data_IF_569308767715
#
_entry.id   IF_569308767715
#
_cell.length_a   1.000
_cell.length_b   1.000
_cell.length_c   1.000
_cell.angle_alpha   90.00
_cell.angle_beta   90.00
_cell.angle_gamma   90.00
#
_symmetry.space_group_name_H-M   'P 1'
#
loop_
_entity.id
_entity.type
_entity.pdbx_description
1 polymer ?
#
# COMPACT_ATOMS: atom_id res chain seq x y z
N UNK A 1 24.98 -10.13 -24.25
CA UNK A 1 24.65 -11.06 -23.18
C UNK A 1 23.08 -11.91 -23.87
N UNK A 2 22.85 -12.69 -24.42
CA UNK A 2 21.78 -12.67 -24.73
C UNK A 2 21.02 -13.81 -23.41
N UNK A 3 20.45 -12.94 -22.85
CA UNK A 3 19.21 -12.62 -21.93
C UNK A 3 18.17 -14.15 -22.31
N UNK A 4 18.21 -15.03 -21.82
CA UNK A 4 17.46 -16.02 -21.82
C UNK A 4 15.88 -15.81 -21.02
N UNK A 5 14.86 -15.89 -21.57
CA UNK A 5 13.65 -15.47 -21.27
C UNK A 5 13.09 -16.90 -20.23
N UNK A 6 13.20 -17.91 -20.63
CA UNK A 6 13.03 -19.02 -19.31
C UNK A 6 13.84 -19.56 -18.38
N UNK A 7 14.84 -19.01 -17.95
CA UNK A 7 15.04 -18.57 -16.71
C UNK A 7 14.51 -17.63 -16.30
N UNK A 8 13.32 -17.33 -15.78
CA UNK A 8 12.39 -16.18 -15.45
C UNK A 8 13.55 -15.32 -14.74
N UNK A 9 14.05 -16.27 -13.25
CA UNK A 9 14.09 -15.48 -12.07
C UNK A 9 15.78 -15.10 -12.36
N UNK A 10 16.82 -15.28 -12.96
CA UNK A 10 17.73 -14.87 -13.91
C UNK A 10 17.66 -13.50 -14.76
N UNK A 11 16.78 -13.84 -15.64
CA UNK A 11 16.66 -12.71 -16.20
C UNK A 11 16.17 -11.65 -15.62
N UNK A 12 15.23 -11.46 -15.15
CA UNK A 12 14.45 -10.82 -13.88
C UNK A 12 15.62 -9.64 -13.26
N UNK A 13 16.40 -10.42 -12.19
CA UNK A 13 17.34 -9.75 -11.56
C UNK A 13 18.47 -9.24 -12.96
N UNK A 14 18.98 -9.68 -13.48
CA UNK A 14 19.82 -9.00 -14.54
C UNK A 14 19.46 -8.07 -15.48
N UNK A 15 18.18 -8.01 -15.82
CA UNK A 15 17.27 -6.76 -16.26
C UNK A 15 16.99 -5.68 -14.82
N UNK A 16 16.53 -5.94 -14.17
CA UNK A 16 16.51 -4.84 -12.82
C UNK A 16 17.84 -4.35 -12.88
N UNK A 17 19.03 -4.79 -12.88
CA UNK A 17 20.15 -4.48 -12.43
C UNK A 17 20.65 -3.81 -13.58
N UNK A 18 20.92 -3.97 -14.80
CA UNK A 18 21.61 -3.75 -15.79
C UNK A 18 20.90 -2.61 -16.56
N UNK A 19 19.95 -2.39 -16.18
CA UNK A 19 18.72 -1.27 -16.51
C UNK A 19 18.59 -0.31 -15.20
N UNK A 20 20.06 -0.51 -14.80
CA UNK A 20 19.80 0.45 -13.33
C UNK A 20 18.31 1.06 -12.39
N UNK A 21 17.54 0.15 -12.49
CA UNK A 21 15.77 0.47 -11.82
C UNK A 21 15.92 0.13 -10.75
N UNK A 22 16.61 -0.80 -10.08
CA UNK A 22 17.24 -0.61 -8.17
C UNK A 22 18.51 -0.94 -7.96
N UNK A 23 18.61 -0.83 -6.43
CA UNK A 23 20.04 -0.79 -5.83
C UNK A 23 19.95 -1.43 -4.85
N UNK A 24 20.87 -2.60 -4.40
CA UNK A 24 20.17 -3.74 -3.47
C UNK A 24 21.47 -3.97 -2.14
N UNK A 25 22.36 -2.62 -2.84
CA UNK A 25 23.22 -2.91 -1.77
C UNK A 25 22.72 -2.17 -0.24
N UNK A 26 21.82 -1.39 -0.18
CA UNK A 26 21.44 -0.54 1.02
C UNK A 26 21.89 -1.61 2.53
N UNK A 27 22.12 -2.99 2.36
CA UNK A 27 21.96 -3.55 3.61
C UNK A 27 20.94 -3.97 4.83
N UNK A 28 20.43 -3.27 4.39
CA UNK A 28 18.98 -4.04 5.10
C UNK A 28 18.15 -4.79 4.25
N UNK A 29 17.91 -6.25 4.91
CA UNK A 29 17.00 -7.28 4.18
C UNK A 29 15.56 -6.80 3.84
N UNK A 30 15.57 -6.57 2.27
CA UNK A 30 14.54 -6.73 1.82
C UNK A 30 13.82 -5.53 1.35
N UNK A 31 14.93 -4.51 1.87
CA UNK A 31 14.38 -3.17 1.26
C UNK A 31 15.51 -2.58 0.25
N UNK A 32 14.81 -1.87 -0.77
CA UNK A 32 15.15 -1.63 -1.87
C UNK A 32 15.62 -0.20 -2.29
N UNK A 33 16.55 0.41 -2.94
CA UNK A 33 16.83 1.49 -3.36
C UNK A 33 15.90 1.53 -4.93
N UNK A 34 15.44 2.42 -5.07
CA UNK A 34 14.88 2.40 -6.55
C UNK A 34 15.18 3.72 -7.12
N UNK A 35 16.03 3.54 -8.30
CA UNK A 35 16.79 4.15 -8.94
C UNK A 35 15.49 5.56 -9.50
N UNK A 36 16.56 6.30 -10.52
CA UNK A 36 15.52 7.86 -11.06
C UNK A 36 14.69 6.90 -12.26
N UNK A 37 15.20 6.05 -12.67
CA UNK A 37 14.04 5.38 -13.80
C UNK A 37 13.48 5.13 -13.44
N UNK A 38 13.46 4.24 -12.30
CA UNK A 38 12.02 3.39 -11.79
C UNK A 38 11.15 4.52 -11.00
N UNK A 39 11.43 5.34 -10.06
CA UNK A 39 10.76 6.34 -9.69
C UNK A 39 10.14 7.47 -10.20
N UNK A 40 10.86 7.76 -11.91
CA UNK A 40 9.75 8.83 -12.98
C UNK A 40 8.72 7.62 -13.33
N UNK A 41 9.07 6.11 -13.55
CA UNK A 41 8.13 5.62 -13.67
C UNK A 41 7.03 5.47 -13.11
N UNK A 42 7.22 4.51 -12.31
CA UNK A 42 6.35 4.60 -10.94
C UNK A 42 5.08 5.35 -10.29
N UNK A 43 5.48 6.91 -10.47
CA UNK A 43 5.32 8.49 -10.46
C UNK A 43 4.08 8.48 -11.42
N UNK A 44 4.36 8.31 -12.24
CA UNK A 44 3.72 8.48 -13.90
C UNK A 44 2.16 7.65 -13.82
N UNK A 45 2.71 6.22 -13.21
CA UNK A 45 1.69 5.07 -13.32
C UNK A 45 0.88 5.73 -11.88
N UNK A 46 1.47 5.95 -10.80
CA UNK A 46 0.49 6.53 -9.68
C UNK A 46 -0.27 7.84 -10.14
N UNK A 47 0.30 8.95 -10.88
CA UNK A 47 -0.33 9.95 -11.67
C UNK A 47 -1.38 9.43 -12.40
N UNK A 48 -1.44 8.53 -13.06
CA UNK A 48 -3.05 7.99 -13.75
C UNK A 48 -3.42 7.04 -13.33
N UNK A 49 -3.08 6.50 -12.20
CA UNK A 49 -3.95 5.46 -11.32
C UNK A 49 -5.30 6.95 -10.56
N UNK A 50 -4.14 7.74 -9.47
CA UNK A 50 -4.65 8.73 -9.18
C UNK A 50 -6.14 9.64 -9.60
N UNK A 51 -5.54 9.59 -10.97
CA UNK A 51 -6.88 10.69 -11.91
C UNK A 51 -7.55 9.82 -11.88
N UNK A 52 -7.82 8.40 -12.11
CA UNK A 52 -8.77 7.64 -12.14
C UNK A 52 -10.07 7.84 -11.32
N UNK A 53 -9.15 7.84 -10.04
CA UNK A 53 -9.83 7.17 -8.82
C UNK A 53 -10.52 8.85 -8.56
N UNK A 54 -10.12 10.18 -9.00
CA UNK A 54 -10.71 11.39 -8.60
C UNK A 54 -12.04 11.36 -9.45
N UNK A 55 -11.91 10.95 -10.98
CA UNK A 55 -12.74 10.88 -11.89
C UNK A 55 -14.04 9.88 -11.57
N UNK A 56 -14.11 8.75 -10.60
CA UNK A 56 -15.00 7.93 -9.74
C UNK A 56 -15.12 8.69 -8.63
N UNK A 57 -14.69 10.02 -8.60
CA UNK A 57 -15.15 10.64 -6.79
C UNK A 57 -14.49 10.09 -5.91
N UNK A 58 -13.54 9.42 -5.97
CA UNK A 58 -12.73 9.52 -4.74
C UNK A 58 -11.60 10.85 -4.33
N UNK A 59 -11.59 11.15 -3.22
CA UNK A 59 -10.21 12.07 -2.30
C UNK A 59 -9.30 11.60 -2.00
N UNK A 60 -8.21 12.55 -2.20
CA UNK A 60 -6.83 12.10 -1.08
C UNK A 60 -6.99 12.42 0.21
N UNK A 61 -6.55 11.26 0.87
CA UNK A 61 -6.17 11.77 2.09
C UNK A 61 -4.88 11.23 2.68
N UNK A 62 -4.33 11.73 3.62
CA UNK A 62 -3.45 10.54 4.44
C UNK A 62 -3.03 10.87 5.79
N UNK A 63 -2.82 9.56 5.70
CA UNK A 63 -2.70 8.89 7.43
C UNK A 63 -1.40 8.86 8.09
N UNK A 64 -0.93 8.55 9.07
CA UNK A 64 -0.22 8.35 9.89
C UNK A 64 0.45 6.72 9.46
N UNK A 65 1.67 6.81 9.30
CA UNK A 65 2.71 6.32 9.16
C UNK A 65 2.47 5.02 10.53
N UNK A 66 2.53 5.68 11.58
CA UNK A 66 2.33 4.39 12.95
C UNK A 66 1.28 4.23 12.83
N UNK A 67 1.10 3.21 13.56
CA UNK A 67 -0.37 3.09 13.78
C UNK A 67 -0.17 2.10 15.64
N UNK A 68 -0.82 2.83 16.91
CA UNK A 68 -0.97 2.00 17.80
C UNK A 68 -1.24 0.92 17.96
N UNK A 69 -0.81 -0.30 18.62
CA UNK A 69 -1.08 -1.25 18.99
C UNK A 69 -1.95 -2.27 19.21
N UNK A 70 -2.74 -1.04 20.36
CA UNK A 70 -4.18 -1.16 20.67
C UNK A 70 -5.13 -1.10 19.56
N UNK A 71 -4.66 -0.73 18.38
CA UNK A 71 -5.60 -0.19 17.32
C UNK A 71 -5.45 -1.56 16.45
N UNK A 72 -4.32 -2.27 16.39
CA UNK A 72 -4.44 -3.67 15.49
C UNK A 72 -5.04 -4.57 16.03
N UNK A 73 -5.03 -4.46 17.78
CA UNK A 73 -5.07 -5.87 18.61
C UNK A 73 -6.99 -5.73 18.14
N UNK A 74 -7.30 -4.61 18.46
CA UNK A 74 -8.90 -4.58 17.77
C UNK A 74 -9.78 -5.49 16.79
N UNK A 75 -8.52 -4.73 15.94
CA UNK A 75 -8.38 -5.87 14.43
C UNK A 75 -8.77 -6.99 14.74
N UNK A 76 -7.88 -7.78 15.43
CA UNK A 76 -7.15 -8.88 15.48
C UNK A 76 -8.59 -9.61 16.01
N UNK A 77 -9.30 -8.89 16.84
CA UNK A 77 -10.27 -10.03 17.57
C UNK A 77 -11.71 -10.45 16.49
N UNK A 78 -11.70 -9.31 15.19
CA UNK A 78 -12.37 -9.49 14.18
C UNK A 78 -12.32 -10.25 13.37
N UNK A 79 -10.99 -10.73 12.87
CA UNK A 79 -10.14 -11.30 12.02
C UNK A 79 -9.10 -12.88 12.22
N UNK A 80 -9.76 -13.95 12.34
CA UNK A 80 -9.46 -15.29 12.50
C UNK A 80 -7.95 -15.37 12.19
N UNK A 81 -6.49 -15.30 13.03
CA UNK A 81 -5.99 -15.34 11.91
C UNK A 81 -4.53 -14.55 11.53
N UNK A 82 -5.70 -13.13 12.28
CA UNK A 82 -4.51 -11.94 11.59
C UNK A 82 -3.28 -11.92 12.89
N UNK A 83 -2.36 -12.67 12.27
CA UNK A 83 -1.02 -11.73 13.38
C UNK A 83 -0.01 -11.01 11.74
N UNK A 84 0.24 -9.63 12.03
CA UNK A 84 0.15 -9.01 11.32
C UNK A 84 2.12 -8.77 11.32
N UNK A 85 2.77 -9.03 10.18
CA UNK A 85 3.85 -9.47 9.95
C UNK A 85 4.50 -7.78 9.82
N UNK A 86 4.26 -6.91 10.95
CA UNK A 86 4.86 -5.60 11.09
C UNK A 86 5.95 -5.26 11.74
N UNK A 87 6.73 -3.98 11.35
CA UNK A 87 7.70 -3.73 12.14
C UNK A 87 7.45 -3.07 13.46
N UNK A 88 8.14 -3.05 14.44
CA UNK A 88 7.68 -1.96 15.62
C UNK A 88 8.98 -1.21 15.98
N UNK A 89 8.12 -0.23 16.31
CA UNK A 89 8.78 1.10 16.90
C UNK A 89 8.44 0.77 18.42
N UNK A 90 9.47 0.92 19.29
CA UNK A 90 9.51 1.11 20.62
C UNK A 90 10.15 1.77 20.95
N UNK A 91 10.67 3.01 20.50
CA UNK A 91 11.54 4.17 21.38
C UNK A 91 11.34 5.45 20.06
N UNK A 92 11.35 6.46 20.97
CA UNK A 92 11.73 7.65 20.41
C UNK A 92 13.23 8.05 20.92
N UNK A 93 14.03 8.44 20.04
CA UNK A 93 15.86 8.79 21.00
C UNK A 93 15.82 7.67 21.44
N UNK A 94 15.86 8.24 22.55
CA UNK A 94 16.76 7.39 23.92
C UNK A 94 15.20 7.02 24.82
N UNK A 95 13.90 7.25 24.26
CA UNK A 95 12.56 6.88 25.31
C UNK A 95 11.86 5.91 25.01
N UNK A 96 11.43 5.64 25.83
CA UNK A 96 10.73 4.12 25.59
C UNK A 96 9.91 4.68 25.49
N UNK A 97 8.63 4.06 24.54
CA UNK A 97 7.17 4.28 24.34
C UNK A 97 6.28 4.07 25.64
N UNK A 98 5.41 4.79 25.57
CA UNK A 98 4.39 4.14 26.63
C UNK A 98 3.65 3.02 25.84
N UNK A 99 3.26 2.81 24.54
CA UNK A 99 2.77 1.71 23.80
C UNK A 99 3.75 1.55 22.55
N UNK A 100 3.97 0.51 22.15
CA UNK A 100 4.54 0.50 20.88
C UNK A 100 3.39 0.13 19.97
N UNK A 101 4.40 0.70 18.56
CA UNK A 101 3.55 1.64 17.66
C UNK A 101 4.19 0.79 16.11
N UNK A 102 2.96 0.24 15.71
CA UNK A 102 3.42 -0.84 13.91
C UNK A 102 3.82 0.27 13.23
N UNK A 103 5.02 0.05 12.05
CA UNK A 103 4.85 0.83 11.17
C UNK A 103 3.62 0.15 9.65
N UNK A 104 2.48 0.91 9.57
CA UNK A 104 1.27 0.47 8.56
C UNK A 104 1.85 -0.60 7.34
N UNK A 105 1.40 -2.00 8.13
CA UNK A 105 1.26 -2.67 6.63
C UNK A 105 0.18 -2.69 5.58
N UNK A 106 -0.91 -1.70 6.20
CA UNK A 106 -1.58 -1.73 5.73
C UNK A 106 -2.59 -0.16 6.12
N UNK A 107 -3.38 0.41 5.89
CA UNK A 107 -4.42 1.59 7.13
C UNK A 107 -5.76 1.55 6.97
N UNK A 108 -6.08 0.59 7.08
CA UNK A 108 -7.81 0.28 6.93
C UNK A 108 -7.87 1.02 9.09
N UNK A 109 -6.81 0.01 9.40
CA UNK A 109 -7.32 0.54 10.91
C UNK A 109 -7.06 1.47 11.50
N UNK A 110 -5.96 2.32 10.97
CA UNK A 110 -5.99 4.24 10.90
C UNK A 110 -7.18 5.11 10.50
N UNK A 111 -7.82 4.69 8.94
CA UNK A 111 -9.12 4.99 8.13
C UNK A 111 -10.41 4.93 9.19
N UNK A 112 -10.55 3.29 9.76
CA UNK A 112 -11.54 3.06 9.90
C UNK A 112 -11.54 3.73 11.11
N UNK A 113 -11.00 4.16 12.30
CA UNK A 113 -10.59 4.72 13.56
C UNK A 113 -10.79 5.98 13.66
N UNK A 114 -10.92 7.15 12.14
CA UNK A 114 -10.98 8.23 11.68
C UNK A 114 -12.61 7.75 11.04
N UNK A 115 -13.06 7.63 10.44
CA UNK A 115 -14.44 7.30 9.59
C UNK A 115 -15.66 7.56 10.84
N UNK A 116 -14.64 6.28 11.98
CA UNK A 116 -16.28 6.73 12.98
C UNK A 116 -16.40 8.25 13.61
N UNK A 117 -14.99 8.89 13.68
CA UNK A 117 -15.44 9.85 14.32
C UNK A 117 -15.78 10.93 13.11
N UNK A 118 -15.80 10.87 11.63
CA UNK A 118 -16.35 11.70 11.02
C UNK A 118 -18.07 11.59 10.32
N UNK A 119 -18.30 9.83 10.41
CA UNK A 119 -19.50 9.48 9.87
C UNK A 119 -20.63 9.72 11.01
N UNK A 120 -21.18 10.71 11.08
CA UNK A 120 -22.07 10.80 12.05
C UNK A 120 -23.69 10.30 11.37
N UNK A 121 -23.63 10.40 10.29
CA UNK A 121 -25.63 9.54 9.41
C UNK A 121 -24.96 9.33 7.89
N UNK A 122 -26.37 8.59 7.39
CA UNK A 122 -26.43 8.82 6.00
C UNK A 122 -25.88 9.81 5.38
N UNK A 123 -25.88 10.92 5.58
CA UNK A 123 -26.06 12.00 4.85
C UNK A 123 -24.58 12.41 4.38
N UNK A 124 -23.22 11.78 5.86
CA UNK A 124 -22.13 11.91 5.22
C UNK A 124 -21.43 10.36 4.36
N UNK A 125 -22.22 9.88 3.60
CA UNK A 125 -21.79 8.59 2.69
C UNK A 125 -22.66 9.48 1.39
N UNK A 126 -21.67 8.47 0.41
CA UNK A 126 -20.84 7.59 0.47
C UNK A 126 -19.79 8.62 1.03
N UNK A 127 -18.59 8.01 1.71
CA UNK A 127 -17.12 8.36 1.92
C UNK A 127 -16.37 7.45 1.24
N UNK A 128 -15.53 8.30 -0.13
CA UNK A 128 -14.67 7.84 -0.89
C UNK A 128 -13.48 8.36 -0.82
N UNK A 129 -12.61 7.39 0.79
CA UNK A 129 -10.90 7.88 0.37
C UNK A 129 -10.17 7.11 -0.44
N UNK A 130 -8.94 7.32 -1.01
CA UNK A 130 -7.71 6.70 -1.28
C UNK A 130 -6.52 7.64 -0.52
N UNK A 131 -5.83 6.78 -0.16
CA UNK A 131 -4.44 7.02 0.42
C UNK A 131 -3.45 6.55 -0.37
N UNK A 132 -2.56 7.17 -1.06
CA UNK A 132 -1.39 6.97 -1.63
C UNK A 132 -0.08 7.12 -0.82
N UNK A 133 0.62 6.08 -0.28
CA UNK A 133 1.46 6.22 0.54
C UNK A 133 2.37 4.75 0.51
N UNK A 134 3.67 4.87 1.69
CA UNK A 134 4.41 3.49 2.04
C UNK A 134 3.56 2.75 2.79
N UNK A 135 3.96 1.49 2.53
CA UNK A 135 3.88 0.63 3.85
C UNK A 135 5.04 -0.56 4.09
N UNK A 136 4.92 -1.07 5.01
CA UNK A 136 6.34 -1.91 5.45
C UNK A 136 5.48 -3.36 5.79
N UNK A 137 5.75 -4.19 5.13
CA UNK A 137 5.62 -5.64 5.77
C UNK A 137 7.07 -6.01 6.00
N UNK A 138 6.86 -7.04 7.42
CA UNK A 138 8.02 -7.90 7.55
C UNK A 138 7.84 -9.03 7.22
N UNK A 139 8.28 -9.12 5.70
CA UNK A 139 8.15 -10.44 4.71
C UNK A 139 8.80 -11.50 5.39
N UNK A 140 8.50 -12.70 5.36
CA UNK A 140 9.42 -13.65 5.59
C UNK A 140 9.90 -14.42 4.59
N UNK A 141 9.30 -14.48 3.75
CA UNK A 141 9.32 -15.17 2.03
C UNK A 141 10.38 -14.46 1.25
N UNK A 142 11.26 -14.88 0.73
CA UNK A 142 12.00 -14.38 -0.34
C UNK A 142 11.90 -12.99 -1.21
N UNK A 143 12.16 -12.35 -0.87
CA UNK A 143 12.05 -10.57 -1.49
C UNK A 143 12.37 -10.77 -2.68
N UNK A 144 11.65 -9.76 -3.61
CA UNK A 144 12.41 -9.07 -5.24
C UNK A 144 11.76 -7.70 -5.35
N UNK A 145 12.50 -7.50 -6.00
CA UNK A 145 12.21 -5.71 -6.44
C UNK A 145 10.60 -5.75 -7.14
N UNK A 146 10.21 -4.75 -7.13
CA UNK A 146 8.77 -4.51 -7.98
C UNK A 146 7.64 -5.89 -7.45
N UNK A 147 8.04 -6.91 -6.88
CA UNK A 147 7.24 -7.99 -6.73
C UNK A 147 7.08 -8.10 -5.41
N UNK A 148 7.70 -8.54 -4.83
CA UNK A 148 7.94 -8.53 -3.20
C UNK A 148 8.85 -7.57 -2.21
N UNK A 149 8.74 -7.01 -1.44
CA UNK A 149 9.43 -6.08 -0.58
C UNK A 149 8.65 -5.69 0.56
N UNK A 150 10.11 -5.36 1.71
CA UNK A 150 9.82 -5.18 2.97
C UNK A 150 8.76 -3.96 3.14
N UNK A 151 9.35 -2.96 2.40
CA UNK A 151 8.90 -1.23 1.62
C UNK A 151 8.65 -1.39 0.89
N UNK A 152 6.88 -1.03 0.35
CA UNK A 152 6.80 -0.49 -1.33
C UNK A 152 5.48 0.26 -1.18
N UNK A 153 5.73 1.30 -2.34
CA UNK A 153 4.29 2.50 -2.44
C UNK A 153 3.59 1.57 -2.79
N UNK A 154 2.14 1.92 -2.30
CA UNK A 154 0.86 1.65 -3.21
C UNK A 154 -0.24 2.96 -3.14
N UNK A 155 -1.10 2.80 -3.84
CA UNK A 155 -2.51 2.77 -3.47
C UNK A 155 -3.75 2.10 -2.73
N UNK A 156 -4.14 2.37 -1.92
CA UNK A 156 -5.76 1.86 -1.13
C UNK A 156 -6.63 2.83 -0.94
N UNK A 157 -7.41 2.45 -1.59
CA UNK A 157 -8.78 3.18 -1.23
C UNK A 157 -9.72 2.09 -0.54
N UNK A 158 -10.66 2.66 0.62
CA UNK A 158 -10.82 2.37 1.54
C UNK A 158 -12.12 3.30 1.36
N UNK A 159 -13.37 2.62 1.17
CA UNK A 159 -14.95 3.01 0.77
C UNK A 159 -16.10 2.65 1.81
N UNK A 160 -16.92 3.41 1.79
CA UNK A 160 -18.27 3.37 3.00
C UNK A 160 -19.12 3.82 1.89
N UNK A 161 -20.17 2.65 2.58
CA UNK A 161 -21.93 3.14 1.81
C UNK A 161 -22.58 2.67 2.76
N UNK A 162 -24.13 3.17 2.65
CA UNK A 162 -24.87 3.07 3.40
C UNK A 162 -25.64 1.90 3.25
N UNK A 163 -25.11 1.06 1.62
CA UNK A 163 -25.58 -0.29 1.57
C UNK A 163 -25.09 -1.19 0.58
N UNK A 164 -25.00 -2.28 0.81
CA UNK A 164 -24.10 -4.04 0.27
C UNK A 164 -24.31 -3.49 -1.08
N UNK A 165 -25.33 -3.15 -1.72
CA UNK A 165 -25.47 -2.97 -3.06
C UNK A 165 -24.86 -1.93 -3.58
N UNK A 166 -24.77 -0.77 -2.88
CA UNK A 166 -23.60 0.35 -3.91
C UNK A 166 -22.52 -0.13 -3.29
N UNK A 167 -22.03 -0.65 -2.57
CA UNK A 167 -20.69 -1.17 -2.32
C UNK A 167 -20.07 -2.09 -2.85
N UNK A 168 -20.84 -3.48 -3.23
CA UNK A 168 -20.59 -4.20 -4.51
C UNK A 168 -19.91 -3.25 -6.30
N UNK A 169 -21.01 -2.20 -5.87
CA UNK A 169 -21.31 -1.81 -7.57
C UNK A 169 -19.60 -1.00 -7.53
N UNK A 170 -19.27 -0.23 -6.13
CA UNK A 170 -18.22 0.16 -6.15
C UNK A 170 -16.84 -0.62 -6.85
N UNK A 171 -17.48 -1.77 -6.12
CA UNK A 171 -16.02 -2.51 -6.37
C UNK A 171 -15.95 -3.23 -7.40
N UNK A 172 -16.86 -2.83 -8.89
CA UNK A 172 -17.15 -3.54 -9.69
C UNK A 172 -16.50 -2.08 -10.36
N UNK A 173 -16.60 -0.85 -10.55
CA UNK A 173 -16.37 0.20 -10.71
C UNK A 173 -15.01 0.44 -10.77
N UNK A 174 -14.29 0.14 -9.68
CA UNK A 174 -13.07 -0.33 -9.20
C UNK A 174 -12.27 -0.80 -9.92
N UNK A 175 -12.90 -2.66 -10.27
CA UNK A 175 -11.55 -3.15 -10.59
C UNK A 175 -12.21 -2.95 -12.95
N UNK A 176 -13.24 -2.35 -13.08
CA UNK A 176 -13.63 -1.53 -14.54
C UNK A 176 -12.07 -0.57 -14.57
N UNK A 177 -11.91 0.31 -13.74
CA UNK A 177 -10.91 1.41 -13.81
C UNK A 177 -10.11 0.82 -13.76
N UNK A 178 -9.49 0.00 -12.81
CA UNK A 178 -7.98 -0.36 -13.02
C UNK A 178 -7.46 -1.51 -14.34
N UNK A 179 -8.21 -1.97 -14.68
CA UNK A 179 -8.03 -2.41 -15.91
C UNK A 179 -8.00 -1.33 -17.06
N UNK A 180 -8.77 -0.77 -17.08
CA UNK A 180 -8.96 0.27 -17.68
C UNK A 180 -7.58 1.32 -18.25
N UNK A 181 -6.97 1.42 -16.46
CA UNK A 181 -5.55 2.01 -16.17
C UNK A 181 -4.02 1.15 -16.84
N UNK A 182 -4.47 0.12 -16.48
CA UNK A 182 -3.57 -1.01 -16.97
C UNK A 182 -3.38 -1.33 -18.17
N UNK A 183 -4.45 -1.38 -19.34
CA UNK A 183 -4.45 -1.57 -20.16
C UNK A 183 -4.87 -0.78 -21.52
N UNK A 184 -5.41 0.15 -21.02
CA UNK A 184 -5.46 1.65 -21.93
C UNK A 184 -4.20 2.63 -21.95
N UNK A 185 -4.06 2.72 -20.47
CA UNK A 185 -2.91 3.69 -20.30
C UNK A 185 -0.98 3.19 -20.40
N UNK A 186 -1.22 2.11 -20.48
CA UNK A 186 -0.20 1.98 -20.15
C UNK A 186 0.57 0.74 -21.54
#
# INVERSE_FOLDING_TARGET
MQLNKSDFSEWYNTITKEAELCDLRYGVKGFVVFMPWSVMTMKKMYDRYEEALERTSHVPAWFPALIPESYLMKESEHVEGFAPEVFWVEKAGNDQLEERLAMRPTSETAMYSMYALWIHGIKDLPLKIYHPSQVWRHETKATKPFIRSREFYWIEAHNVFATEEDAMNQVREDMEMAEEVIHQKF
#
